data_IF_583600566072
#
_entry.id   IF_583600566072
#
_cell.length_a   1.000
_cell.length_b   1.000
_cell.length_c   1.000
_cell.angle_alpha   90.00
_cell.angle_beta   90.00
_cell.angle_gamma   90.00
#
_symmetry.space_group_name_H-M   'P 1'
#
loop_
_entity.id
_entity.type
_entity.pdbx_description
1 polymer ?
#
# COMPACT_ATOMS: atom_id res chain seq x y z
N UNK A 1 22.35 9.02 -11.85
CA UNK A 1 20.84 8.90 -12.55
C UNK A 1 20.06 9.58 -10.85
N UNK A 2 19.64 10.61 -10.74
CA UNK A 2 19.28 11.19 -9.74
C UNK A 2 17.42 11.63 -9.99
N UNK A 3 16.80 10.60 -9.92
CA UNK A 3 15.30 11.23 -10.02
C UNK A 3 14.20 10.31 -8.83
N UNK A 4 14.67 10.34 -7.85
CA UNK A 4 14.62 9.29 -6.89
C UNK A 4 13.09 10.00 -5.88
N UNK A 5 12.39 11.18 -5.98
CA UNK A 5 11.53 11.38 -5.16
C UNK A 5 10.16 11.64 -6.15
N UNK A 6 10.30 11.17 -7.74
CA UNK A 6 9.19 11.69 -8.10
C UNK A 6 8.74 10.47 -8.60
N UNK A 7 9.47 9.37 -8.77
CA UNK A 7 9.11 8.15 -9.00
C UNK A 7 8.80 7.07 -7.38
N UNK A 8 8.79 7.96 -6.35
CA UNK A 8 8.83 7.02 -5.36
C UNK A 8 7.22 7.61 -5.31
N UNK A 9 6.66 9.00 -5.85
CA UNK A 9 5.07 9.71 -5.33
C UNK A 9 4.07 8.59 -5.66
N UNK A 10 4.80 8.82 -7.29
CA UNK A 10 3.97 7.62 -8.11
C UNK A 10 3.73 6.61 -8.02
N UNK A 11 4.90 5.77 -7.59
CA UNK A 11 4.78 3.94 -6.78
C UNK A 11 3.92 4.16 -5.90
N UNK A 12 4.01 5.09 -4.72
CA UNK A 12 3.33 5.21 -3.59
C UNK A 12 1.90 5.28 -3.84
N UNK A 13 1.05 5.78 -4.76
CA UNK A 13 -0.01 6.72 -5.84
C UNK A 13 -0.35 5.16 -6.32
N UNK A 14 0.25 4.18 -6.64
CA UNK A 14 -0.01 2.95 -7.48
C UNK A 14 -0.43 2.07 -6.58
N UNK A 15 0.58 2.33 -5.40
CA UNK A 15 0.19 0.92 -4.31
C UNK A 15 -1.50 1.42 -3.63
N UNK A 16 -1.54 2.72 -3.29
CA UNK A 16 -2.61 2.68 -2.65
C UNK A 16 -3.64 2.62 -3.40
N UNK A 17 -3.97 2.55 -4.86
CA UNK A 17 -4.34 2.74 -5.79
C UNK A 17 -5.61 1.09 -6.19
N UNK A 18 -4.09 0.30 -5.79
CA UNK A 18 -4.43 -1.46 -5.94
C UNK A 18 -5.00 -1.69 -4.56
N UNK A 19 -4.38 -1.47 -3.36
CA UNK A 19 -5.05 -0.88 -2.09
C UNK A 19 -6.25 -1.22 -2.26
N UNK A 20 -7.18 0.18 -2.71
CA UNK A 20 -8.37 0.32 -2.47
C UNK A 20 -9.13 -0.06 -3.25
N UNK A 21 -8.51 -0.84 -4.66
CA UNK A 21 -9.34 -2.16 -5.50
C UNK A 21 -9.35 -3.11 -4.73
N UNK A 22 -8.64 -3.62 -4.04
CA UNK A 22 -8.43 -5.41 -3.57
C UNK A 22 -9.53 -4.69 -1.91
N UNK A 23 -9.41 -3.78 -1.03
CA UNK A 23 -10.23 -3.14 -0.23
C UNK A 23 -12.00 -3.36 -0.56
N UNK A 24 -12.23 -2.21 -1.98
CA UNK A 24 -13.16 -2.30 -2.29
C UNK A 24 -14.19 -4.08 -2.86
N UNK A 25 -12.98 -4.88 -3.35
CA UNK A 25 -13.28 -6.29 -3.82
C UNK A 25 -13.06 -7.30 -2.34
N UNK A 26 -12.64 -6.43 -1.27
CA UNK A 26 -12.38 -7.91 -0.22
C UNK A 26 -13.28 -8.93 -0.21
N UNK A 27 -14.43 -8.47 -0.45
CA UNK A 27 -15.58 -9.84 -0.27
C UNK A 27 -15.75 -10.79 -1.77
N UNK A 28 -14.78 -10.58 -2.51
CA UNK A 28 -14.27 -11.48 -3.66
C UNK A 28 -12.90 -12.03 -3.01
N UNK A 29 -12.42 -11.77 -1.98
CA UNK A 29 -11.16 -12.52 -1.70
C UNK A 29 -11.59 -13.99 -1.53
N UNK A 30 -10.90 -14.49 -1.68
CA UNK A 30 -11.13 -16.24 -1.63
C UNK A 30 -10.17 -16.77 -0.45
N UNK A 31 -10.61 -17.49 0.44
CA UNK A 31 -10.13 -17.59 1.68
C UNK A 31 -8.45 -18.37 1.77
N UNK A 32 -8.37 -18.93 0.85
CA UNK A 32 -7.17 -19.25 0.43
C UNK A 32 -6.42 -17.84 0.64
N UNK A 33 -6.75 -17.04 0.47
CA UNK A 33 -6.25 -15.36 -0.29
C UNK A 33 -6.25 -14.55 0.76
N UNK A 34 -7.12 -14.86 1.65
CA UNK A 34 -7.41 -14.21 2.67
C UNK A 34 -6.20 -13.64 4.06
N UNK A 35 -5.29 -14.73 4.33
CA UNK A 35 -3.89 -14.36 4.88
C UNK A 35 -2.76 -13.24 4.10
N UNK A 36 -2.98 -13.40 3.18
CA UNK A 36 -2.06 -12.41 2.27
C UNK A 36 -2.35 -11.18 1.94
N UNK A 37 -3.91 -11.57 1.65
CA UNK A 37 -4.67 -9.83 1.96
C UNK A 37 -4.05 -9.23 3.21
N UNK A 38 -4.44 -10.34 4.37
CA UNK A 38 -4.36 -9.23 5.49
C UNK A 38 -2.76 -8.50 5.89
N UNK A 39 -2.13 -9.52 5.67
CA UNK A 39 -0.43 -9.52 5.68
C UNK A 39 -0.27 -8.03 4.57
N UNK A 40 -0.62 -7.87 3.43
CA UNK A 40 -0.77 -7.12 2.94
C UNK A 40 -1.29 -5.36 3.29
N UNK A 41 -2.63 -5.80 3.40
CA UNK A 41 -3.30 -4.82 4.41
C UNK A 41 -2.67 -3.97 5.63
N UNK A 42 -1.72 -4.93 6.29
CA UNK A 42 -1.25 -4.44 7.37
C UNK A 42 -0.04 -3.50 7.15
N UNK A 43 1.06 -4.69 6.02
CA UNK A 43 2.12 -3.53 5.55
C UNK A 43 1.52 -2.39 4.95
N UNK A 44 0.48 -2.09 4.02
CA UNK A 44 0.16 -1.26 3.50
C UNK A 44 -0.59 -0.34 4.06
N UNK A 45 -0.81 -0.32 5.50
CA UNK A 45 -1.48 0.67 6.13
C UNK A 45 -0.90 1.77 6.80
N UNK A 46 0.20 1.71 6.59
CA UNK A 46 1.32 2.84 7.20
C UNK A 46 1.09 3.77 5.80
N UNK A 47 0.97 3.72 4.66
CA UNK A 47 1.00 4.80 3.61
C UNK A 47 -0.64 5.46 3.73
N UNK A 48 -1.43 4.86 4.64
CA UNK A 48 -2.89 5.24 4.57
C UNK A 48 -2.72 6.69 4.63
N UNK A 49 -3.25 7.72 4.03
CA UNK A 49 -3.13 9.30 4.83
C UNK A 49 -4.10 9.24 6.29
N UNK A 50 -5.51 8.78 6.09
CA UNK A 50 -6.24 8.48 7.31
C UNK A 50 -5.29 8.54 8.76
N UNK A 51 -4.30 7.12 8.44
CA UNK A 51 -3.68 6.60 9.54
C UNK A 51 -2.02 7.93 9.94
N UNK A 52 -1.62 8.48 8.76
CA UNK A 52 -0.65 9.35 8.56
C UNK A 52 -1.15 10.94 9.64
N UNK A 53 -2.41 10.97 9.40
CA UNK A 53 -3.45 11.96 10.29
C UNK A 53 -3.30 11.96 11.90
N UNK A 54 -3.34 10.82 12.34
CA UNK A 54 -3.12 10.63 13.47
C UNK A 54 -1.80 10.78 14.67
N UNK A 55 -0.74 11.04 13.98
CA UNK A 55 0.34 10.72 14.50
C UNK A 55 0.72 12.88 14.82
N UNK A 56 -0.11 13.41 14.52
CA UNK A 56 -0.03 15.51 14.23
C UNK A 56 -0.68 15.33 15.99
N UNK A 57 -1.26 14.75 16.63
CA UNK A 57 -1.71 15.21 18.21
C UNK A 57 -0.98 14.83 19.11
N UNK A 58 0.37 13.93 19.16
CA UNK A 58 1.28 14.38 20.18
C UNK A 58 2.04 15.49 19.73
N UNK A 59 2.20 16.96 20.02
CA UNK A 59 2.89 17.93 20.11
C UNK A 59 3.53 18.38 18.78
N UNK A 60 2.87 19.27 18.89
CA UNK A 60 3.35 20.10 17.91
C UNK A 60 4.90 20.82 17.38
N UNK A 61 4.96 19.44 16.22
CA UNK A 61 5.92 19.96 14.87
C UNK A 61 4.94 19.46 13.85
N UNK A 62 5.21 20.52 12.68
CA UNK A 62 4.74 19.82 11.79
C UNK A 62 5.67 19.10 11.03
N UNK A 63 5.06 17.71 11.23
CA UNK A 63 6.16 16.67 10.38
C UNK A 63 5.55 16.80 9.02
N UNK A 64 6.59 17.62 8.56
CA UNK A 64 7.08 17.63 6.80
C UNK A 64 6.98 16.40 6.11
N UNK A 65 5.54 16.52 5.55
CA UNK A 65 5.44 15.54 5.03
C UNK A 65 6.72 14.48 4.29
N UNK A 66 6.87 13.40 4.74
CA UNK A 66 8.04 12.99 4.85
C UNK A 66 7.44 11.77 5.31
N UNK A 67 6.88 11.02 3.93
CA UNK A 67 6.18 9.42 4.21
C UNK A 67 7.72 8.71 5.31
N UNK A 68 6.88 8.65 6.01
CA UNK A 68 8.04 7.20 7.03
C UNK A 68 8.57 6.06 6.78
N UNK A 69 8.34 5.88 5.23
CA UNK A 69 8.87 4.98 4.59
C UNK A 69 10.59 5.60 4.05
N UNK A 70 11.10 4.74 5.66
CA UNK A 70 12.92 4.21 4.80
C UNK A 70 13.32 3.49 4.00
N UNK A 71 12.07 2.58 3.64
CA UNK A 71 12.57 1.34 2.89
C UNK A 71 12.97 1.97 0.93
N UNK A 72 13.57 1.63 0.32
CA UNK A 72 13.94 1.50 -0.96
C UNK A 72 12.73 1.90 -2.22
N UNK A 73 12.85 2.17 -3.11
CA UNK A 73 11.91 2.46 -3.83
C UNK A 73 11.04 0.97 -4.23
N UNK A 74 12.69 -0.10 -4.20
CA UNK A 74 12.49 -1.18 -4.87
C UNK A 74 11.64 -2.23 -3.66
N UNK A 75 11.34 -1.83 -2.38
CA UNK A 75 10.54 -2.14 -1.62
C UNK A 75 8.78 -1.70 -2.17
N UNK A 76 8.90 -0.86 -1.90
CA UNK A 76 7.64 -0.14 -2.69
C UNK A 76 7.31 -0.83 -4.22
N UNK A 77 8.04 -1.31 -4.79
CA UNK A 77 7.60 -1.85 -6.08
C UNK A 77 7.48 -3.31 -5.46
N UNK A 78 8.27 -3.82 -5.42
CA UNK A 78 7.53 -4.87 -4.57
C UNK A 78 6.23 -5.29 -4.13
N UNK A 79 5.82 -4.60 -3.04
CA UNK A 79 4.70 -4.30 -2.25
C UNK A 79 3.54 -4.07 -3.29
N UNK A 80 3.59 -3.39 -4.42
CA UNK A 80 3.07 -3.25 -5.53
C UNK A 80 2.69 -4.46 -6.56
N UNK A 81 3.71 -5.08 -6.51
CA UNK A 81 3.82 -6.35 -7.67
C UNK A 81 2.77 -7.17 -6.66
N UNK A 82 3.00 -7.55 -5.32
CA UNK A 82 2.52 -8.57 -4.94
C UNK A 82 0.87 -8.21 -4.71
N UNK A 83 0.64 -7.22 -4.54
CA UNK A 83 -1.01 -6.65 -4.49
C UNK A 83 -1.35 -6.90 -6.02
N UNK A 84 -0.63 -6.69 -7.12
CA UNK A 84 -0.97 -7.21 -8.36
C UNK A 84 -1.38 -8.66 -8.74
N UNK A 85 -0.12 -9.35 -8.23
CA UNK A 85 0.01 -11.03 -8.24
C UNK A 85 -1.85 -11.29 -7.62
N UNK A 86 -1.55 -10.67 -6.15
CA UNK A 86 -3.28 -11.36 -5.19
C UNK A 86 -4.60 -11.00 -6.12
N UNK A 87 -4.51 -9.91 -6.38
CA UNK A 87 -5.72 -9.15 -7.29
C UNK A 87 -5.92 -10.26 -8.61
N UNK A 88 -4.60 -10.19 -9.52
CA UNK A 88 -4.69 -11.68 -10.42
C UNK A 88 -5.29 -12.91 -10.57
N UNK A 89 -4.41 -13.46 -8.77
CA UNK A 89 -5.39 -14.87 -8.53
C UNK A 89 -6.78 -14.54 -8.10
N UNK A 90 -6.99 -13.42 -7.07
CA UNK A 90 -8.51 -13.07 -7.32
C UNK A 90 -9.32 -13.58 -7.99
N UNK A 91 -8.91 -12.64 -9.42
CA UNK A 91 -9.80 -12.63 -10.19
C UNK A 91 -9.82 -13.95 -11.08
N UNK A 92 -8.99 -15.06 -11.17
CA UNK A 92 -9.08 -16.83 -11.81
C UNK A 92 -10.11 -17.04 -10.72
N UNK A 93 -10.20 -17.30 -9.39
CA UNK A 93 -10.72 -17.73 -8.69
C UNK A 93 -12.23 -17.72 -8.93
N UNK A 94 -12.47 -16.24 -8.80
CA UNK A 94 -14.04 -15.55 -9.35
C UNK A 94 -14.94 -16.42 -10.76
N UNK A 95 -14.10 -17.01 -11.43
CA UNK A 95 -14.62 -17.79 -12.38
C UNK A 95 -15.65 -18.91 -12.44
#
# INVERSE_FOLDING_TARGET
>A
MTDTPRNQTLVMGQLLQMRDKLIAKRHLIPANCQSQWAELEKETAVFDPANQGQLSHSGNTMVTKRSLFRGNINDLMSLVDQLRQLNSQIKITAH
#
